data_IF_214227371983
#
_entry.id   IF_214227371983
#
_cell.length_a   1.000
_cell.length_b   1.000
_cell.length_c   1.000
_cell.angle_alpha   90.00
_cell.angle_beta   90.00
_cell.angle_gamma   90.00
#
_symmetry.space_group_name_H-M   'P 1'
#
loop_
_entity.id
_entity.type
_entity.pdbx_description
1 polymer ?
#
# COMPACT_ATOMS: atom_id res chain seq x y z
N UNK A 1 3.36 26.40 -32.82
CA UNK A 1 2.66 26.00 -31.33
C UNK A 1 3.02 24.73 -31.71
N UNK A 2 4.26 24.41 -30.64
CA UNK A 2 4.98 23.49 -30.32
C UNK A 2 4.78 22.81 -28.66
N UNK A 3 4.58 21.85 -28.34
CA UNK A 3 4.75 20.95 -27.17
C UNK A 3 3.94 21.96 -26.05
N UNK A 4 2.71 21.48 -25.43
CA UNK A 4 2.58 20.87 -24.17
C UNK A 4 2.17 19.87 -23.92
N UNK A 5 3.48 19.01 -23.80
CA UNK A 5 3.56 18.23 -22.80
C UNK A 5 3.83 18.59 -21.33
N UNK A 6 3.18 18.93 -20.04
CA UNK A 6 3.62 18.96 -18.92
C UNK A 6 2.81 19.56 -17.91
N UNK A 7 2.52 18.15 -17.65
CA UNK A 7 2.09 17.13 -16.13
C UNK A 7 2.22 15.89 -16.07
N UNK A 8 3.46 15.36 -15.78
CA UNK A 8 3.33 14.05 -14.47
C UNK A 8 2.44 14.50 -13.83
N UNK A 9 1.82 14.07 -12.91
CA UNK A 9 1.27 14.09 -12.02
C UNK A 9 2.53 13.04 -10.35
N UNK A 10 3.52 13.96 -10.23
CA UNK A 10 4.87 13.51 -9.61
C UNK A 10 3.71 13.85 -8.26
N UNK A 11 3.31 12.45 -7.51
CA UNK A 11 3.30 12.48 -6.26
C UNK A 11 2.92 10.66 -5.92
N UNK A 12 4.43 10.34 -6.46
CA UNK A 12 5.20 8.93 -5.87
C UNK A 12 6.10 9.17 -5.91
N UNK A 13 6.82 10.25 -5.32
CA UNK A 13 8.48 10.25 -5.41
C UNK A 13 8.36 9.13 -3.79
N UNK A 14 9.24 8.31 -4.10
CA UNK A 14 9.75 7.42 -3.26
C UNK A 14 10.61 8.12 -2.40
N UNK A 15 10.57 8.22 -1.08
CA UNK A 15 11.50 8.82 -0.36
C UNK A 15 12.83 8.18 -0.04
N UNK A 16 13.82 8.69 -0.93
CA UNK A 16 15.17 8.00 -0.44
C UNK A 16 15.28 8.09 0.75
N UNK A 17 14.62 7.31 1.81
CA UNK A 17 15.22 7.45 3.24
C UNK A 17 16.15 6.25 3.68
N UNK A 18 17.81 5.54 3.33
CA UNK A 18 17.72 4.42 3.67
C UNK A 18 18.09 3.67 4.72
N UNK A 19 17.12 3.15 5.35
CA UNK A 19 16.97 2.35 6.61
C UNK A 19 15.23 1.48 6.66
N UNK A 20 14.37 2.11 5.11
CA UNK A 20 13.08 2.14 5.82
C UNK A 20 12.73 0.33 4.78
N UNK A 21 11.98 -0.52 5.01
CA UNK A 21 11.20 -1.56 4.41
C UNK A 21 10.57 -1.80 3.18
N UNK A 22 10.32 -1.22 2.28
CA UNK A 22 9.12 -1.02 1.44
C UNK A 22 8.42 -3.01 1.18
N UNK A 23 7.51 -3.28 1.50
CA UNK A 23 6.79 -3.77 0.57
C UNK A 23 5.62 -4.07 -0.02
N UNK A 24 5.20 -4.30 -0.95
CA UNK A 24 4.32 -4.33 -2.04
C UNK A 24 3.41 -6.03 -1.60
N UNK A 25 2.28 -6.16 -1.31
CA UNK A 25 1.02 -7.01 -1.08
C UNK A 25 0.02 -7.17 -2.12
N UNK A 26 -0.53 -7.86 -2.71
CA UNK A 26 -1.47 -7.89 -3.67
C UNK A 26 -2.97 -8.16 -2.58
N UNK A 27 -3.57 -7.90 -2.75
CA UNK A 27 -5.35 -7.38 -1.96
C UNK A 27 -6.42 -8.06 -2.98
N UNK A 28 -7.38 -8.92 -2.76
CA UNK A 28 -8.18 -9.49 -3.41
C UNK A 28 -9.62 -8.33 -3.07
N UNK A 29 -10.48 -7.89 -3.82
CA UNK A 29 -11.29 -7.05 -3.38
C UNK A 29 -11.65 -6.00 -3.37
N UNK A 30 -10.62 -5.37 -3.39
CA UNK A 30 -10.26 -3.90 -3.40
C UNK A 30 -10.86 -3.67 -4.75
N UNK A 31 -12.13 -2.87 -4.82
CA UNK A 31 -12.65 -2.25 -6.13
C UNK A 31 -12.90 -0.98 -6.40
N UNK A 32 -13.03 -0.18 -5.35
CA UNK A 32 -13.24 1.57 -4.57
C UNK A 32 -12.74 2.34 -3.91
N UNK A 33 -12.40 3.12 -4.38
CA UNK A 33 -11.16 4.47 -3.82
C UNK A 33 -12.06 4.33 -2.12
N UNK A 34 -13.00 3.54 -2.01
CA UNK A 34 -13.01 3.69 -0.18
C UNK A 34 -12.52 2.73 0.68
N UNK A 35 -13.01 1.89 -0.53
CA UNK A 35 -12.12 -0.05 -0.01
C UNK A 35 -10.35 0.38 0.25
N UNK A 36 -9.72 1.44 -0.55
CA UNK A 36 -8.31 1.58 0.20
C UNK A 36 -8.11 2.26 1.30
N UNK A 37 -9.00 3.53 1.80
CA UNK A 37 -8.70 4.21 2.54
C UNK A 37 -9.18 3.32 3.98
N UNK A 38 -9.95 2.46 3.80
CA UNK A 38 -10.41 1.26 5.04
C UNK A 38 -9.12 0.55 5.39
N UNK A 39 -8.62 -0.46 3.90
CA UNK A 39 -7.87 -1.35 3.92
C UNK A 39 -6.17 -0.46 4.45
N UNK A 40 -6.43 0.41 4.16
CA UNK A 40 -4.30 1.36 4.55
C UNK A 40 -4.72 2.09 6.42
N UNK A 41 -5.81 1.85 6.94
CA UNK A 41 -5.98 3.01 7.95
C UNK A 41 -5.86 1.54 9.11
N UNK A 42 -6.60 0.02 9.18
CA UNK A 42 -6.20 -0.86 9.18
C UNK A 42 -4.64 -1.69 9.36
N UNK A 43 -4.19 -1.57 8.25
CA UNK A 43 -2.70 -1.98 8.40
C UNK A 43 -1.97 -0.74 8.60
N UNK A 44 -1.89 0.10 8.78
CA UNK A 44 -1.61 1.43 9.40
C UNK A 44 -1.45 1.61 10.90
N UNK A 45 -2.17 0.69 11.80
CA UNK A 45 -2.00 0.33 12.95
C UNK A 45 -1.58 -1.04 13.28
N UNK A 46 -0.93 -1.61 12.19
CA UNK A 46 0.58 -2.52 12.18
C UNK A 46 1.59 -1.58 13.41
N UNK A 47 2.26 -2.49 14.02
CA UNK A 47 3.64 -2.17 14.51
C UNK A 47 4.61 -2.08 13.37
N UNK A 48 5.36 -1.15 13.79
CA UNK A 48 6.48 -0.70 12.74
C UNK A 48 6.15 -0.64 11.22
N UNK A 49 5.01 -0.44 11.02
CA UNK A 49 4.25 0.56 9.64
C UNK A 49 4.64 2.42 10.06
N UNK A 50 5.31 2.76 9.04
CA UNK A 50 5.56 3.90 8.88
C UNK A 50 4.35 4.30 7.75
N UNK A 51 4.15 3.81 6.57
CA UNK A 51 3.54 4.32 5.62
C UNK A 51 2.82 3.16 4.52
N UNK A 52 1.58 3.32 4.66
CA UNK A 52 0.72 2.55 3.80
C UNK A 52 0.03 3.66 2.51
N UNK A 53 0.34 2.96 1.03
CA UNK A 53 -0.21 3.23 0.05
C UNK A 53 -1.46 1.98 -0.19
N UNK A 54 -2.60 2.18 -0.47
CA UNK A 54 -3.09 1.34 -1.22
C UNK A 54 -3.66 1.53 -2.04
N UNK A 55 -3.99 0.49 -3.77
CA UNK A 55 -4.42 1.18 -4.96
C UNK A 55 -5.16 -0.18 -5.44
N UNK A 56 -6.42 0.39 -5.29
CA UNK A 56 -7.69 -0.71 -5.80
C UNK A 56 -7.72 -0.35 -7.24
N UNK A 57 -7.04 0.28 -8.22
CA UNK A 57 -7.09 -0.33 -9.41
C UNK A 57 -5.98 -0.85 -9.59
N UNK A 58 -4.58 -1.03 -9.02
CA UNK A 58 -3.74 -2.03 -9.29
C UNK A 58 -4.20 -3.60 -8.42
N UNK A 59 -4.81 -3.41 -7.77
CA UNK A 59 -5.20 -4.53 -6.84
C UNK A 59 -3.83 -4.46 -5.61
N UNK A 60 -3.30 -3.63 -5.14
CA UNK A 60 -2.13 -3.76 -4.41
C UNK A 60 -1.56 -2.80 -3.29
N UNK A 61 -1.15 -3.50 -2.27
CA UNK A 61 -0.97 -2.31 -1.03
C UNK A 61 0.47 -2.08 -0.92
N UNK A 62 1.01 -1.20 -0.72
CA UNK A 62 2.47 -1.00 -0.46
C UNK A 62 3.08 -0.49 0.68
N UNK A 63 3.35 -1.28 1.39
CA UNK A 63 3.59 -0.59 3.12
C UNK A 63 5.17 -0.23 3.35
N UNK A 64 5.66 0.92 3.84
CA UNK A 64 6.81 1.31 4.50
C UNK A 64 6.52 0.67 6.01
N UNK A 65 7.86 0.12 6.32
CA UNK A 65 7.63 -0.45 7.68
C UNK A 65 9.14 0.06 7.96
N UNK A 66 9.52 0.00 9.59
CA UNK A 66 11.09 0.13 9.98
C UNK A 66 11.87 -1.29 10.18
N UNK A 67 10.71 -2.23 10.07
CA UNK A 67 10.71 -3.76 10.75
C UNK A 67 10.73 -4.42 9.62
N UNK A 68 10.52 -5.74 9.75
CA UNK A 68 10.05 -6.80 9.21
C UNK A 68 8.47 -6.71 9.46
N UNK A 69 7.21 -6.97 8.61
CA UNK A 69 6.48 -7.17 9.17
C UNK A 69 5.87 -8.43 8.94
N UNK A 70 4.91 -8.92 9.65
CA UNK A 70 4.36 -10.17 10.01
C UNK A 70 3.33 -10.46 8.58
N UNK A 71 3.63 -11.27 8.40
CA UNK A 71 2.56 -11.39 7.24
C UNK A 71 1.59 -11.88 7.34
N UNK A 72 1.01 -12.74 8.29
CA UNK A 72 -0.02 -12.89 9.10
C UNK A 72 -1.32 -12.32 9.92
N UNK A 73 -0.27 -11.33 10.70
CA UNK A 73 -0.61 -10.06 11.30
C UNK A 73 -1.43 -8.69 9.99
N UNK A 74 -0.63 -9.06 8.86
CA UNK A 74 -1.09 -8.41 7.65
C UNK A 74 -2.80 -8.34 7.05
N UNK A 75 -2.54 -10.44 7.36
CA UNK A 75 -3.44 -10.96 6.36
C UNK A 75 -4.81 -10.39 7.62
N UNK A 76 -4.96 -10.73 8.33
CA UNK A 76 -5.25 -10.13 9.67
C UNK A 76 -5.95 -9.20 9.78
N UNK A 77 -5.45 -7.96 9.44
CA UNK A 77 -5.92 -6.78 9.89
C UNK A 77 -6.96 -6.84 7.98
N UNK A 78 -5.99 -7.58 6.91
CA UNK A 78 -6.98 -6.91 5.62
C UNK A 78 -7.95 -8.02 5.75
N UNK A 79 -8.10 -8.75 6.51
CA UNK A 79 -9.47 -9.62 6.86
C UNK A 79 -10.38 -9.09 7.47
N UNK A 80 -10.09 -8.53 8.44
CA UNK A 80 -10.99 -7.55 9.31
C UNK A 80 -11.24 -6.33 8.64
N UNK A 81 -10.25 -5.59 7.86
CA UNK A 81 -11.05 -4.54 7.08
C UNK A 81 -12.18 -5.52 5.88
N UNK A 82 -12.28 -6.39 5.92
CA UNK A 82 -13.20 -7.63 4.75
C UNK A 82 -12.70 -7.75 3.42
N UNK A 83 -11.08 -7.98 3.26
CA UNK A 83 -10.75 -8.34 1.93
C UNK A 83 -9.58 -9.37 2.68
N UNK A 84 -9.37 -9.34 1.42
CA UNK A 84 -8.22 -11.16 1.26
C UNK A 84 -6.51 -10.66 0.75
N UNK A 85 -6.12 -10.98 1.77
CA UNK A 85 -4.67 -10.94 1.17
C UNK A 85 -4.10 -11.93 0.50
N UNK A 86 -3.44 -11.72 -1.02
CA UNK A 86 -3.25 -12.80 -1.77
C UNK A 86 -1.98 -13.18 -1.79
N UNK A 87 -1.30 -12.01 -1.33
CA UNK A 87 0.70 -12.86 -1.16
C UNK A 87 1.19 -11.53 -1.48
N UNK A 88 2.30 -11.12 -1.07
CA UNK A 88 3.05 -10.72 -1.39
C UNK A 88 3.43 -10.22 -2.84
N UNK A 89 3.51 -9.44 -3.47
CA UNK A 89 4.06 -8.79 -4.46
C UNK A 89 5.44 -8.30 -4.71
N UNK A 90 6.45 -8.77 -5.59
CA UNK A 90 7.42 -8.41 -5.32
C UNK A 90 8.31 -7.04 -5.59
#
# INVERSE_FOLDING_TARGET
MVLSESAPARGNEPPEAPMSSTVTYSVSGMSCGHCEKSVSAEVAELPGVTEVAADAKAGTVTISSQAPLDDDQLRAAVDEAGYELVGRSA
#
